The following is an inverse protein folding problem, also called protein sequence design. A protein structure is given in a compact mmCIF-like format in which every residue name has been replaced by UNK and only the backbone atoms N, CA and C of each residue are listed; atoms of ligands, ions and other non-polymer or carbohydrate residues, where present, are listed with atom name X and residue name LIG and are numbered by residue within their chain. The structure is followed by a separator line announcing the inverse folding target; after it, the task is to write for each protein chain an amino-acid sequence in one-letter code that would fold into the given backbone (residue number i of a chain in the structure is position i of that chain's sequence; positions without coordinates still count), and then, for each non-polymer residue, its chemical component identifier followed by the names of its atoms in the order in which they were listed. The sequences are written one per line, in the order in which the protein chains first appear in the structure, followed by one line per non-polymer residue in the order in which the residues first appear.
data_IF_924106245602
#
_entry.id   IF_924106245602
#
_cell.length_a   1.000
_cell.length_b   1.000
_cell.length_c   1.000
_cell.angle_alpha   90.00
_cell.angle_beta   90.00
_cell.angle_gamma   90.00
#
_symmetry.space_group_name_H-M   'P 1'
#
loop_
_entity.id
_entity.type
_entity.pdbx_description
1 polymer ?
#
# COMPACT_ATOMS: atom_id res chain seq x y z
N UNK A 1 -15.26 14.99 -23.26
CA UNK A 1 -15.00 14.92 -22.11
C UNK A 1 -15.30 13.32 -21.91
N UNK A 2 -14.00 12.32 -22.41
CA UNK A 2 -14.77 11.20 -21.83
C UNK A 2 -14.67 10.82 -20.19
N UNK A 3 -15.58 10.91 -19.27
CA UNK A 3 -15.13 10.57 -17.89
C UNK A 3 -14.16 9.30 -18.11
N UNK A 4 -13.27 9.45 -17.50
CA UNK A 4 -12.41 8.44 -16.75
C UNK A 4 -13.44 6.97 -15.95
N UNK A 5 -13.50 6.06 -16.33
CA UNK A 5 -14.22 5.11 -15.65
C UNK A 5 -13.83 5.06 -14.09
N UNK A 6 -15.25 5.11 -13.27
CA UNK A 6 -15.16 4.83 -11.67
C UNK A 6 -13.75 3.67 -11.36
N UNK A 7 -13.61 4.09 -10.94
CA UNK A 7 -12.26 3.15 -10.17
C UNK A 7 -12.96 2.13 -8.63
N UNK A 8 -12.50 1.28 -9.14
CA UNK A 8 -13.49 0.14 -8.27
C UNK A 8 -13.21 0.65 -6.70
N UNK A 9 -13.36 0.07 -5.34
CA UNK A 9 -13.39 0.52 -4.33
C UNK A 9 -13.48 -0.43 -3.26
N UNK A 10 -12.81 -1.11 -2.41
CA UNK A 10 -13.06 -1.51 -1.30
C UNK A 10 -13.75 -1.07 -0.42
N UNK A 11 -14.04 -1.78 0.38
CA UNK A 11 -14.84 -0.86 1.86
C UNK A 11 -14.43 -1.27 3.19
N UNK A 12 -13.97 -0.44 4.01
CA UNK A 12 -12.95 -0.57 4.54
C UNK A 12 -14.04 -0.82 6.27
N UNK A 13 -13.42 -1.56 7.27
CA UNK A 13 -14.16 -2.24 8.44
C UNK A 13 -14.56 -0.71 8.94
N UNK A 14 -14.52 0.32 8.61
CA UNK A 14 -15.12 1.82 9.27
C UNK A 14 -16.02 2.35 8.33
N UNK A 15 -15.95 1.61 7.22
CA UNK A 15 -16.59 2.01 5.93
C UNK A 15 -16.10 3.33 5.26
N UNK A 16 -15.00 3.49 5.50
CA UNK A 16 -14.40 3.95 4.58
C UNK A 16 -14.25 3.35 2.97
N UNK A 17 -14.27 4.27 2.09
CA UNK A 17 -13.92 3.57 0.20
C UNK A 17 -12.53 3.70 -0.04
N UNK A 18 -11.64 2.66 -0.08
CA UNK A 18 -10.28 2.62 -0.29
C UNK A 18 -10.47 2.43 -1.89
N UNK A 19 -9.36 3.32 -3.03
CA UNK A 19 -9.74 2.47 -4.17
C UNK A 19 -8.49 1.17 -4.27
N UNK A 20 -9.03 0.27 -5.23
CA UNK A 20 -8.34 -1.16 -4.99
C UNK A 20 -7.16 -1.04 -5.50
N UNK A 21 -6.85 -0.05 -6.74
CA UNK A 21 -5.58 0.11 -7.23
C UNK A 21 -5.05 2.18 -6.90
N UNK A 22 -3.82 2.14 -6.47
CA UNK A 22 -3.50 3.26 -6.17
C UNK A 22 -1.61 3.44 -6.79
N UNK A 23 -1.53 4.43 -6.45
CA UNK A 23 0.15 4.77 -7.20
C UNK A 23 1.27 4.69 -5.59
N UNK A 24 2.08 3.64 -5.52
CA UNK A 24 3.32 3.97 -4.73
C UNK A 24 4.41 4.55 -5.03
N UNK A 25 4.89 5.60 -4.00
CA UNK A 25 6.25 6.44 -4.01
C UNK A 25 7.58 6.02 -3.71
N UNK A 26 7.36 4.51 -3.07
CA UNK A 26 8.58 4.10 -2.56
C UNK A 26 10.13 4.23 -3.95
N UNK A 27 11.12 4.76 -3.41
CA UNK A 27 11.95 4.63 -4.36
C UNK A 27 11.82 5.22 -5.59
N UNK A 28 11.17 6.37 -5.79
CA UNK A 28 11.06 7.24 -6.21
C UNK A 28 11.73 8.59 -5.79
N UNK A 29 12.80 8.99 -6.41
CA UNK A 29 13.87 10.16 -5.50
C UNK A 29 12.81 11.63 -5.38
N UNK A 30 13.58 12.05 -4.17
CA UNK A 30 12.51 13.53 -4.18
C UNK A 30 12.09 14.55 -5.57
N UNK A 31 13.58 14.95 -6.21
CA UNK A 31 13.41 15.42 -7.34
C UNK A 31 12.81 14.90 -8.55
N UNK A 32 12.30 13.51 -8.64
CA UNK A 32 11.37 13.04 -9.39
C UNK A 32 9.49 12.62 -9.10
N UNK A 33 9.60 13.00 -7.96
CA UNK A 33 8.51 12.11 -7.32
C UNK A 33 7.51 13.35 -7.54
N UNK A 34 7.60 14.53 -7.99
CA UNK A 34 6.46 15.60 -8.44
C UNK A 34 5.96 14.90 -9.54
N UNK A 35 7.01 15.18 -10.29
CA UNK A 35 6.44 14.66 -11.96
C UNK A 35 5.83 13.55 -12.07
N UNK A 36 6.36 11.87 -11.17
CA UNK A 36 5.72 11.01 -11.81
C UNK A 36 4.59 11.20 -10.40
N UNK A 37 3.99 11.60 -9.41
CA UNK A 37 2.75 11.60 -9.04
C UNK A 37 1.77 12.70 -10.17
N UNK A 38 2.24 13.87 -10.74
CA UNK A 38 1.27 14.49 -11.77
C UNK A 38 1.31 13.68 -12.41
N UNK A 39 1.93 12.83 -13.35
CA UNK A 39 1.63 11.83 -14.24
C UNK A 39 0.77 10.88 -14.23
N UNK A 40 0.84 10.08 -12.51
CA UNK A 40 0.27 8.98 -12.19
C UNK A 40 -1.59 9.74 -11.89
N UNK A 41 -1.76 10.84 -11.53
CA UNK A 41 -2.85 11.71 -11.83
C UNK A 41 -4.20 12.29 -13.04
N UNK A 42 -1.90 12.73 -13.42
CA UNK A 42 -3.18 12.64 -15.03
C UNK A 42 -3.52 11.49 -15.91
N UNK A 43 -2.91 10.33 -14.91
CA UNK A 43 -3.34 8.94 -15.76
C UNK A 43 -4.82 8.50 -15.14
N UNK A 44 -5.12 8.92 -14.35
CA UNK A 44 -6.54 8.61 -13.69
C UNK A 44 -6.12 8.34 -12.13
N UNK A 45 -5.51 8.03 -11.79
CA UNK A 45 -4.77 7.69 -10.63
C UNK A 45 -5.60 8.32 -9.51
N UNK A 46 -6.17 8.18 -8.11
CA UNK A 46 -6.88 9.02 -7.07
C UNK A 46 -6.65 8.08 -5.83
N UNK A 47 -5.22 7.54 -5.85
CA UNK A 47 -5.13 6.74 -4.28
C UNK A 47 -3.49 7.00 -4.35
N UNK A 48 -2.68 7.67 -3.76
CA UNK A 48 -1.61 7.69 -3.31
C UNK A 48 -0.59 7.24 -2.32
N UNK A 49 -0.05 6.53 -2.42
CA UNK A 49 1.25 6.19 -1.03
C UNK A 49 2.72 6.51 -0.93
N UNK A 50 2.63 6.78 0.20
CA UNK A 50 3.99 7.24 0.41
C UNK A 50 4.27 7.22 1.66
N UNK A 51 5.24 7.71 2.59
CA UNK A 51 5.84 7.18 4.39
C UNK A 51 7.08 8.24 4.11
N UNK A 52 6.60 8.76 5.68
CA UNK A 52 7.74 9.40 6.58
C UNK A 52 9.41 8.95 5.68
N UNK A 53 8.83 8.06 6.05
CA UNK A 53 10.69 7.18 5.70
C UNK A 53 11.02 7.40 4.41
N UNK A 54 10.53 7.11 2.92
CA UNK A 54 10.35 7.85 2.00
C UNK A 54 10.58 9.34 1.43
N UNK A 55 11.16 9.88 2.29
CA UNK A 55 11.42 11.24 2.00
C UNK A 55 11.13 12.03 0.98
N UNK A 56 9.70 12.03 0.79
CA UNK A 56 9.44 12.43 -0.70
C UNK A 56 8.08 12.56 -0.39
N UNK A 57 7.47 13.32 0.99
CA UNK A 57 6.26 13.79 1.39
C UNK A 57 5.84 15.44 0.36
N UNK A 58 6.96 15.91 0.44
CA UNK A 58 7.07 17.38 0.18
C UNK A 58 6.71 17.15 -1.13
N UNK A 59 7.25 16.54 -2.14
CA UNK A 59 6.98 16.14 -3.53
C UNK A 59 5.23 16.11 -3.87
N UNK A 60 4.84 14.91 -3.19
CA UNK A 60 3.49 14.38 -3.57
C UNK A 60 2.76 15.27 -2.98
N UNK A 61 3.15 16.11 -1.99
CA UNK A 61 1.65 17.59 -1.55
C UNK A 61 1.72 18.51 -2.96
N UNK A 62 3.22 19.14 -3.37
CA UNK A 62 3.02 19.49 -4.20
C UNK A 62 2.56 19.24 -5.70
N UNK A 63 2.48 18.02 -6.18
CA UNK A 63 1.53 17.60 -7.29
C UNK A 63 0.55 17.55 -7.24
N UNK A 64 0.46 17.34 -5.53
CA UNK A 64 -1.20 17.00 -5.18
C UNK A 64 -2.13 18.54 -5.44
N UNK A 65 -1.61 19.65 -4.76
CA UNK A 65 -1.80 20.81 -4.57
C UNK A 65 -1.79 21.38 -6.39
N UNK A 66 -1.01 20.91 -7.14
CA UNK A 66 -1.03 21.30 -8.28
C UNK A 66 -1.73 21.11 -9.01
N UNK A 67 -2.44 19.62 -9.16
CA UNK A 67 -3.25 18.60 -9.88
C UNK A 67 -4.94 19.24 -9.86
N UNK A 68 -5.05 20.25 -9.71
CA UNK A 68 -6.43 20.75 -9.39
C UNK A 68 -7.59 19.76 -9.28
N UNK A 69 -7.21 18.85 -8.87
CA UNK A 69 -7.97 17.66 -8.20
C UNK A 69 -8.45 17.91 -6.68
N UNK A 70 -10.00 18.11 -7.17
CA UNK A 70 -10.40 18.25 -5.21
C UNK A 70 -9.81 17.17 -4.50
N UNK A 71 -10.00 17.39 -3.45
CA UNK A 71 -9.38 17.05 -1.93
C UNK A 71 -9.81 15.19 -1.96
N UNK A 72 -11.01 15.61 -1.64
CA UNK A 72 -12.14 14.76 -1.44
C UNK A 72 -12.28 13.42 -2.70
N UNK A 73 -11.69 13.84 -3.68
CA UNK A 73 -11.92 12.31 -4.66
C UNK A 73 -10.42 12.06 -5.06
N UNK A 74 -9.32 12.29 -3.46
CA UNK A 74 -8.09 11.67 -3.30
C UNK A 74 -7.80 11.07 -2.08
N UNK A 75 -7.76 9.61 -2.46
CA UNK A 75 -7.74 8.51 -1.25
C UNK A 75 -5.79 8.83 -0.47
N UNK A 76 -5.18 9.51 0.10
CA UNK A 76 -3.73 9.68 0.44
C UNK A 76 -3.47 8.94 1.62
N UNK A 77 -2.35 7.99 1.72
CA UNK A 77 -1.89 7.08 2.28
C UNK A 77 -0.24 7.97 2.95
N UNK A 78 -0.13 8.08 4.18
CA UNK A 78 1.31 8.23 4.64
C UNK A 78 1.30 7.06 6.14
N UNK A 79 2.95 7.06 6.31
CA UNK A 79 3.22 5.95 7.33
C UNK A 79 4.33 6.48 8.59
N UNK A 80 3.92 6.08 9.74
CA UNK A 80 4.67 6.53 10.69
C UNK A 80 5.60 5.62 10.84
N UNK A 81 7.06 6.37 11.45
CA UNK A 81 8.60 5.39 11.10
C UNK A 81 8.60 5.10 12.62
N UNK A 82 9.56 4.21 13.09
CA UNK A 82 9.84 3.75 14.39
C UNK A 82 10.23 4.44 15.35
N UNK A 83 10.83 5.46 14.54
CA UNK A 83 12.02 6.04 15.79
C UNK A 83 11.48 7.37 16.50
N UNK A 84 10.22 7.29 16.69
CA UNK A 84 8.94 8.46 17.81
C UNK A 84 7.86 7.58 18.84
N UNK A 85 8.60 6.96 19.53
CA UNK A 85 7.96 5.86 20.47
C UNK A 85 6.90 7.23 21.73
N UNK A 86 5.94 6.61 22.19
CA UNK A 86 4.96 7.14 22.62
C UNK A 86 3.90 8.24 22.22
N UNK A 87 2.70 8.28 22.85
CA UNK A 87 1.37 8.53 22.38
C UNK A 87 1.95 10.42 21.60
N UNK A 88 2.53 11.13 22.38
CA UNK A 88 2.82 12.63 22.14
C UNK A 88 3.99 12.50 21.20
N UNK A 89 4.99 11.97 20.81
CA UNK A 89 6.01 11.49 19.71
C UNK A 89 5.00 11.51 18.47
N UNK A 90 4.09 10.80 18.61
CA UNK A 90 3.16 9.82 17.41
C UNK A 90 2.52 11.21 16.77
N UNK A 91 2.24 11.63 17.49
CA UNK A 91 1.23 13.12 17.08
C UNK A 91 2.07 13.96 16.42
N UNK A 92 3.59 14.29 17.03
CA UNK A 92 4.36 15.49 16.47
C UNK A 92 4.73 14.56 15.37
N UNK A 93 5.03 13.78 14.97
CA UNK A 93 5.13 13.11 13.77
C UNK A 93 4.33 13.28 12.62
N UNK A 94 2.85 12.41 13.01
CA UNK A 94 1.99 12.70 11.94
C UNK A 94 1.37 14.82 11.75
N UNK A 95 1.96 15.35 12.64
CA UNK A 95 1.66 16.77 12.02
C UNK A 95 3.03 17.24 11.27
N UNK A 96 3.90 16.68 11.36
CA UNK A 96 5.35 16.94 10.81
C UNK A 96 4.75 16.47 9.22
N UNK A 97 4.28 15.42 9.15
CA UNK A 97 3.64 14.72 7.45
C UNK A 97 2.94 15.04 6.82
N UNK A 98 1.70 15.71 7.91
CA UNK A 98 0.67 16.72 7.41
C UNK A 98 1.27 17.87 6.43
N UNK A 99 2.38 18.66 7.55
CA UNK A 99 2.81 20.14 7.17
C UNK A 99 3.72 19.55 6.25
N UNK A 100 4.46 18.47 5.70
CA UNK A 100 5.55 18.49 4.31
C UNK A 100 4.68 17.92 3.28
N UNK A 101 3.11 17.69 3.40
CA UNK A 101 2.20 17.05 2.25
C UNK A 101 1.58 18.36 1.87
N UNK A 102 1.21 18.90 3.00
CA UNK A 102 0.01 20.81 3.20
C UNK A 102 -0.72 20.32 3.11
N UNK A 103 -1.54 19.21 3.86
CA UNK A 103 -2.88 18.69 3.95
C UNK A 103 -3.36 19.09 5.25
N UNK A 104 -4.31 18.90 5.27
CA UNK A 104 -5.24 19.12 6.82
C UNK A 104 -5.51 17.90 7.56
N UNK A 105 -5.68 16.52 6.73
CA UNK A 105 -5.66 15.37 7.15
C UNK A 105 -5.64 14.34 5.98
N UNK A 106 -5.56 12.95 6.49
CA UNK A 106 -4.98 12.02 5.31
C UNK A 106 -6.03 11.09 5.31
N UNK A 107 -6.49 10.04 4.31
CA UNK A 107 -7.09 9.05 4.52
C UNK A 107 -7.06 7.81 5.37
N UNK A 108 -5.88 7.41 5.28
CA UNK A 108 -4.89 6.34 5.57
C UNK A 108 -3.81 6.82 6.13
N UNK A 109 -3.68 6.38 7.64
CA UNK A 109 -2.45 6.50 8.43
C UNK A 109 -1.62 4.82 8.68
N UNK A 110 -0.70 4.89 8.16
CA UNK A 110 -0.47 3.32 8.52
C UNK A 110 0.79 3.16 9.74
N UNK A 111 0.66 2.22 10.56
CA UNK A 111 2.28 2.08 11.42
C UNK A 111 2.98 1.64 9.92
N UNK A 112 4.15 2.31 10.03
CA UNK A 112 5.24 1.78 8.30
C UNK A 112 5.62 0.15 9.14
N UNK A 113 6.23 -0.33 10.58
CA UNK A 113 6.86 -1.39 11.27
C UNK A 113 6.32 -1.92 11.78
N UNK A 114 6.22 -3.46 12.12
CA UNK A 114 5.78 -4.00 13.84
C UNK A 114 6.90 -4.10 14.73
N UNK A 115 7.67 -2.68 14.98
CA UNK A 115 8.56 -2.75 16.10
C UNK A 115 8.76 -1.62 17.03
N UNK A 116 8.95 -1.26 18.20
CA UNK A 116 9.14 -0.61 19.07
C UNK A 116 7.92 -0.42 19.87
N UNK A 117 7.07 0.65 20.76
CA UNK A 117 6.01 0.84 21.34
C UNK A 117 4.96 1.04 20.31
N UNK A 118 4.89 0.13 19.85
CA UNK A 118 3.35 -0.14 19.03
C UNK A 118 2.40 -0.07 19.57
N UNK A 119 1.95 0.01 20.97
CA UNK A 119 0.72 0.05 21.76
C UNK A 119 0.77 1.68 21.93
N UNK A 120 1.29 2.17 22.38
CA UNK A 120 0.99 3.87 22.59
C UNK A 120 0.98 4.91 21.12
N UNK A 121 2.01 4.15 20.16
CA UNK A 121 1.63 4.92 18.87
C UNK A 121 0.34 4.41 17.99
N UNK A 122 -0.84 2.88 18.46
CA UNK A 122 -1.79 3.04 17.99
C UNK A 122 -2.59 3.35 18.89
N UNK A 123 -2.27 3.95 20.09
CA UNK A 123 -3.40 4.86 21.07
C UNK A 123 -3.39 6.06 20.04
N UNK A 124 -2.32 6.52 20.05
CA UNK A 124 -2.22 7.60 19.07
C UNK A 124 -2.86 8.27 17.85
N UNK A 125 -2.98 7.32 17.28
CA UNK A 125 -3.59 7.34 15.75
C UNK A 125 -5.10 6.89 16.04
N UNK A 126 -5.84 6.14 17.18
CA UNK A 126 -6.89 6.50 17.74
C UNK A 126 -7.61 7.81 18.09
N UNK A 127 -7.14 8.39 18.85
CA UNK A 127 -7.02 10.03 18.97
C UNK A 127 -6.80 10.45 17.65
N UNK A 128 -5.83 10.51 16.99
CA UNK A 128 -6.10 11.19 15.87
C UNK A 128 -7.04 10.90 14.50
N UNK A 129 -7.24 9.44 14.78
CA UNK A 129 -9.08 9.35 13.57
C UNK A 129 -10.33 9.77 14.33
N UNK A 130 -10.38 9.96 15.66
CA UNK A 130 -11.32 10.87 16.58
C UNK A 130 -11.51 12.05 16.49
N UNK A 131 -10.25 12.90 16.09
CA UNK A 131 -10.03 13.96 15.64
C UNK A 131 -10.36 14.34 14.27
N UNK A 132 -10.65 13.24 13.61
CA UNK A 132 -11.19 13.74 12.00
C UNK A 132 -9.63 13.82 11.34
N UNK A 133 -8.67 14.01 12.11
CA UNK A 133 -7.20 13.88 10.92
C UNK A 133 -6.73 13.27 9.89
N UNK A 134 -7.17 11.73 10.51
CA UNK A 134 -7.20 10.44 9.83
C UNK A 134 -8.53 9.97 9.58
N UNK A 135 -8.91 9.11 8.55
CA UNK A 135 -10.31 8.59 7.86
C UNK A 135 -10.19 7.07 8.61
N UNK A 136 -8.62 6.76 8.75
CA UNK A 136 -8.73 5.18 8.60
C UNK A 136 -7.08 5.20 9.12
N UNK A 137 -7.02 4.18 9.79
CA UNK A 137 -5.66 3.93 10.55
C UNK A 137 -5.33 2.40 10.54
N UNK A 138 -4.33 1.92 10.16
CA UNK A 138 -3.90 0.36 9.61
C UNK A 138 -2.42 0.25 10.43
N UNK A 139 -1.94 -0.52 9.48
CA UNK A 139 -0.41 -1.10 9.92
C UNK A 139 0.00 -1.69 8.65
N UNK A 140 1.64 -1.59 8.64
CA UNK A 140 2.05 -2.16 8.07
C UNK A 140 3.19 -3.76 8.48
N UNK A 141 3.70 -4.59 7.39
CA UNK A 141 4.35 -5.91 8.15
C UNK A 141 3.91 -6.65 8.95
N UNK A 142 3.02 -6.48 9.78
CA UNK A 142 2.42 -7.43 11.03
C UNK A 142 1.93 -8.56 10.48
N UNK A 143 2.85 -9.64 11.14
CA UNK A 143 2.56 -11.26 10.94
C UNK A 143 1.32 -11.01 11.99
N UNK A 144 0.49 -11.98 12.01
CA UNK A 144 -0.77 -12.38 12.33
C UNK A 144 -1.00 -12.73 13.76
N UNK A 145 0.27 -12.85 14.66
CA UNK A 145 0.54 -13.08 15.84
C UNK A 145 0.52 -12.04 16.64
N UNK A 146 1.32 -10.25 15.47
CA UNK A 146 1.28 -9.00 15.74
C UNK A 146 -0.29 -8.57 15.76
N UNK A 147 -0.50 -8.54 14.89
CA UNK A 147 -1.69 -8.50 14.28
C UNK A 147 -3.24 -8.84 15.27
N UNK A 148 -2.73 -10.25 15.56
CA UNK A 148 -4.31 -10.47 16.80
C UNK A 148 -3.94 -9.85 17.99
N UNK A 149 -2.58 -9.70 18.65
CA UNK A 149 -2.07 -9.30 19.32
C UNK A 149 -2.72 -7.60 19.76
N UNK A 150 -2.19 -7.02 18.55
CA UNK A 150 -3.09 -5.21 18.47
C UNK A 150 -4.70 -5.14 18.72
N UNK A 151 -4.96 -6.62 17.79
CA UNK A 151 -6.86 -6.43 18.00
C UNK A 151 -7.17 -6.84 18.83
N UNK A 152 -7.05 -7.78 19.80
CA UNK A 152 -6.89 -8.28 21.19
C UNK A 152 -7.01 -7.07 22.42
N UNK A 153 -6.15 -6.48 22.17
CA UNK A 153 -5.63 -5.15 23.07
C UNK A 153 -6.17 -3.83 23.43
N UNK A 154 -6.40 -3.28 21.89
CA UNK A 154 -7.15 -2.29 21.39
C UNK A 154 -8.44 -2.35 21.07
N UNK A 155 -9.14 -1.18 20.91
CA UNK A 155 -10.28 -0.88 20.64
C UNK A 155 -10.97 -0.97 19.48
N UNK A 156 -10.00 -0.38 18.76
CA UNK A 156 -9.91 -0.41 17.20
C UNK A 156 -9.10 -1.09 16.43
N UNK A 157 -9.66 -2.36 15.66
CA UNK A 157 -9.18 -2.70 14.58
C UNK A 157 -8.85 -2.51 13.66
N UNK A 158 -7.25 -2.75 13.55
CA UNK A 158 -6.97 -2.16 12.24
C UNK A 158 -7.02 -2.28 10.77
N UNK A 159 -7.83 -1.00 9.65
CA UNK A 159 -8.85 -1.08 8.83
C UNK A 159 -7.95 -1.51 7.53
N UNK A 160 -6.47 -1.62 7.42
CA UNK A 160 -5.34 -2.41 6.67
C UNK A 160 -4.67 -2.23 6.97
N UNK A 161 -4.10 -3.53 6.60
CA UNK A 161 -2.78 -4.28 6.64
C UNK A 161 -1.84 -4.39 5.40
N UNK A 162 -0.91 -3.51 5.23
CA UNK A 162 -0.06 -3.15 4.08
C UNK A 162 1.44 -4.51 4.28
N UNK A 163 1.23 -5.37 3.14
CA UNK A 163 2.11 -6.78 3.62
C UNK A 163 3.04 -6.52 2.26
N UNK A 164 4.66 -7.12 2.17
CA UNK A 164 4.47 -7.58 0.86
C UNK A 164 3.64 -8.94 0.28
N UNK A 165 3.34 -8.71 -1.02
CA UNK A 165 2.55 -9.55 -1.52
C UNK A 165 2.48 -9.86 -3.42
N UNK A 166 3.17 -10.86 -3.73
CA UNK A 166 3.42 -10.88 -5.37
C UNK A 166 2.88 -12.40 -5.89
N UNK A 167 3.22 -13.24 -6.82
CA UNK A 167 3.39 -14.19 -7.33
C UNK A 167 4.35 -15.67 -6.61
N UNK A 168 5.41 -14.93 -6.06
CA UNK A 168 6.17 -16.02 -5.47
C UNK A 168 5.75 -15.81 -3.66
N UNK A 169 5.28 -14.97 -3.33
CA UNK A 169 5.00 -14.79 -1.74
C UNK A 169 3.59 -14.05 -1.93
N UNK A 170 2.39 -15.38 -1.59
CA UNK A 170 1.18 -15.00 -1.96
C UNK A 170 0.32 -14.53 -0.62
N UNK A 171 0.92 -14.92 0.64
CA UNK A 171 0.45 -14.63 1.81
C UNK A 171 -1.23 -14.78 1.80
N UNK A 172 -1.36 -16.18 1.11
CA UNK A 172 -3.01 -16.56 1.64
C UNK A 172 -3.24 -16.77 2.75
N UNK A 173 -2.53 -17.45 3.83
CA UNK A 173 -2.63 -17.60 5.13
C UNK A 173 -2.79 -16.43 5.74
N UNK A 174 -2.04 -15.41 5.76
CA UNK A 174 -2.45 -14.08 6.25
C UNK A 174 -3.57 -13.34 5.22
N UNK A 175 -4.01 -13.26 4.23
CA UNK A 175 -4.84 -12.88 3.71
C UNK A 175 -6.09 -13.61 4.50
N UNK A 176 -6.54 -14.84 4.58
CA UNK A 176 -7.90 -15.66 4.89
C UNK A 176 -7.69 -15.16 6.72
N UNK A 177 -6.85 -14.92 7.53
CA UNK A 177 -6.85 -14.20 8.23
C UNK A 177 -7.24 -12.87 8.96
N UNK A 178 -6.73 -11.69 7.88
CA UNK A 178 -6.95 -10.55 7.70
C UNK A 178 -8.73 -10.56 6.83
N UNK A 179 -9.03 -10.90 6.35
CA UNK A 179 -10.12 -11.29 5.54
C UNK A 179 -11.14 -11.49 7.56
N UNK A 180 -10.96 -12.55 7.48
CA UNK A 180 -11.87 -13.14 8.85
C UNK A 180 -12.21 -11.58 10.19
N UNK A 181 -11.18 -11.19 10.04
CA UNK A 181 -11.17 -10.27 11.49
C UNK A 181 -11.35 -8.75 10.56
N UNK A 182 -11.72 -8.67 9.39
CA UNK A 182 -12.02 -7.78 8.84
C UNK A 182 -11.00 -6.57 8.81
N UNK A 183 -9.71 -7.30 8.09
CA UNK A 183 -8.63 -6.37 7.85
C UNK A 183 -8.46 -6.08 6.82
N UNK A 184 -8.15 -5.24 5.94
CA UNK A 184 -7.73 -5.00 4.40
C UNK A 184 -6.77 -5.60 4.15
N UNK A 185 -6.39 -6.44 3.11
CA UNK A 185 -5.14 -6.66 2.88
C UNK A 185 -4.68 -5.77 1.52
N UNK A 186 -3.40 -5.18 1.82
CA UNK A 186 -2.86 -4.30 0.50
C UNK A 186 -1.35 -4.72 0.35
N UNK A 187 -1.24 -5.20 -0.98
CA UNK A 187 0.36 -5.44 -1.37
C UNK A 187 1.04 -4.33 -1.41
N UNK A 188 2.17 -4.57 -0.84
CA UNK A 188 3.67 -3.68 -1.61
C UNK A 188 4.35 -4.50 -2.21
N UNK A 189 5.47 -4.39 -3.39
CA UNK A 189 5.64 -4.90 -4.00
C UNK A 189 5.25 -5.82 -4.72
N UNK A 190 4.24 -5.41 -5.75
CA UNK A 190 3.27 -6.73 -6.31
C UNK A 190 4.26 -7.12 -7.20
N UNK A 191 4.99 -6.37 -8.36
CA UNK A 191 5.90 -6.47 -8.97
C UNK A 191 7.28 -7.49 -8.56
N UNK A 192 7.56 -7.70 -6.95
CA UNK A 192 8.73 -8.48 -6.70
C UNK A 192 10.10 -7.16 -7.32
N UNK A 193 9.57 -6.07 -7.46
CA UNK A 193 11.02 -5.43 -8.45
C UNK A 193 11.73 -5.84 -9.37
N UNK A 194 11.02 -6.74 -9.89
CA UNK A 194 11.12 -7.92 -11.14
C UNK A 194 11.95 -9.43 -11.04
N UNK A 195 12.47 -9.39 -9.16
CA UNK A 195 13.12 -10.40 -8.67
C UNK A 195 12.39 -11.74 -9.54
N UNK A 196 13.53 -12.96 -9.36
CA UNK A 196 13.04 -14.12 -9.89
C UNK A 196 12.52 -14.38 -11.04
N UNK A 197 12.87 -13.10 -12.29
CA UNK A 197 12.49 -13.13 -13.54
C UNK A 197 10.64 -12.77 -13.86
N UNK A 198 10.41 -12.41 -12.70
CA UNK A 198 8.55 -12.11 -12.87
C UNK A 198 8.05 -11.82 -14.31
N UNK A 199 8.68 -10.72 -14.96
CA UNK A 199 8.66 -10.35 -16.22
C UNK A 199 8.07 -11.47 -17.17
N UNK A 200 9.53 -12.32 -17.09
CA UNK A 200 9.56 -13.41 -17.92
C UNK A 200 9.08 -14.78 -17.65
N UNK A 201 8.17 -14.92 -16.11
CA UNK A 201 8.08 -16.02 -15.98
C UNK A 201 7.04 -16.69 -17.08
N UNK A 202 7.43 -17.92 -17.63
CA UNK A 202 6.73 -18.46 -18.81
C UNK A 202 5.43 -18.94 -18.45
N UNK A 203 4.59 -19.04 -17.30
CA UNK A 203 3.40 -19.40 -16.94
C UNK A 203 2.54 -18.51 -16.81
N UNK A 204 3.26 -17.00 -16.06
CA UNK A 204 2.68 -15.88 -15.92
C UNK A 204 2.64 -15.28 -17.40
N UNK A 205 3.58 -15.48 -18.35
CA UNK A 205 3.79 -14.85 -19.74
C UNK A 205 2.57 -15.58 -20.73
N UNK A 206 2.48 -17.06 -20.29
CA UNK A 206 1.47 -17.72 -21.00
C UNK A 206 -0.26 -17.16 -20.88
N UNK A 207 0.10 -16.67 -19.65
CA UNK A 207 -1.62 -16.55 -19.13
C UNK A 207 -1.80 -14.80 -19.54
N UNK A 208 -0.93 -14.13 -19.56
CA UNK A 208 -0.83 -12.69 -20.03
C UNK A 208 -1.45 -12.38 -20.91
N UNK A 209 -0.22 -13.39 -22.45
CA UNK A 209 -0.41 -13.40 -23.81
C UNK A 209 -2.12 -13.97 -24.34
N UNK A 210 -2.46 -14.81 -23.65
CA UNK A 210 -3.85 -15.65 -23.55
C UNK A 210 -5.07 -14.58 -23.41
N UNK A 211 -4.27 -13.54 -23.24
CA UNK A 211 -5.46 -11.86 -22.88
C UNK A 211 -5.20 -10.65 -23.25
N UNK A 212 -4.05 -11.10 -23.84
CA UNK A 212 -3.16 -10.00 -24.87
C UNK A 212 -2.89 -9.16 -23.74
N UNK A 213 -2.45 -8.91 -22.61
CA UNK A 213 -2.08 -8.26 -21.44
C UNK A 213 -0.82 -8.20 -21.61
N UNK A 214 0.07 -7.63 -20.86
CA UNK A 214 1.38 -7.82 -19.97
C UNK A 214 1.35 -8.41 -19.10
N UNK A 215 2.25 -8.69 -18.45
CA UNK A 215 2.69 -9.72 -17.06
C UNK A 215 2.48 -8.75 -15.61
N UNK A 216 2.82 -7.43 -16.58
CA UNK A 216 2.08 -6.88 -14.78
C UNK A 216 0.72 -6.47 -14.64
N UNK A 217 0.09 -6.11 -15.95
CA UNK A 217 -1.41 -6.16 -15.81
C UNK A 217 -2.00 -7.35 -15.29
N UNK A 218 -1.46 -8.51 -15.93
CA UNK A 218 -2.02 -10.01 -15.20
C UNK A 218 -1.55 -9.72 -13.55
N UNK A 219 -0.60 -9.41 -13.34
CA UNK A 219 -0.01 -9.84 -11.59
C UNK A 219 -1.08 -8.81 -11.00
N UNK A 220 -1.17 -7.51 -11.36
CA UNK A 220 -2.32 -6.41 -10.88
C UNK A 220 -3.85 -6.78 -10.72
N UNK A 221 -4.44 -8.30 -11.84
CA UNK A 221 -5.54 -8.03 -11.95
C UNK A 221 -5.62 -9.36 -11.09
N UNK A 222 -4.46 -10.67 -11.50
CA UNK A 222 -4.63 -11.79 -10.15
C UNK A 222 -5.15 -11.21 -8.74
N UNK A 223 -4.17 -9.92 -8.07
CA UNK A 223 -4.66 -9.39 -7.02
C UNK A 223 -5.65 -8.71 -6.72
N UNK A 224 -6.12 -8.39 -7.64
CA UNK A 224 -7.28 -7.51 -7.41
C UNK A 224 -8.62 -8.47 -7.36
N UNK A 225 -8.22 -10.08 -8.00
CA UNK A 225 -9.54 -10.72 -8.50
C UNK A 225 -9.22 -11.29 -6.54
N UNK A 226 -8.63 -11.55 -6.16
CA UNK A 226 -8.36 -11.39 -4.73
C UNK A 226 -8.65 -10.76 -3.42
N UNK A 227 -9.21 -9.42 -4.12
CA UNK A 227 -9.62 -8.79 -3.06
C UNK A 227 -8.46 -7.79 -2.48
N UNK A 228 -7.63 -7.61 -2.96
CA UNK A 228 -6.13 -7.19 -2.31
C UNK A 228 -5.82 -5.74 -2.88
N UNK A 229 -5.67 -5.42 -2.28
CA UNK A 229 -5.40 -3.65 -2.58
C UNK A 229 -4.16 -3.69 -3.09
N UNK A 230 -3.87 -2.56 -4.71
CA UNK A 230 -2.42 -2.57 -5.03
C UNK A 230 -2.07 -1.64 -5.18
N UNK A 231 -0.34 -1.07 -5.01
CA UNK A 231 0.16 0.37 -5.18
C UNK A 231 1.09 -0.03 -6.11
N UNK A 232 1.14 -0.48 -7.49
CA UNK A 232 2.32 -0.27 -8.42
C UNK A 232 3.12 0.83 -8.24
N UNK A 233 4.35 1.07 -8.36
CA UNK A 233 5.31 2.39 -8.63
C UNK A 233 5.34 2.49 -10.17
N UNK A 234 5.83 3.59 -10.59
CA UNK A 234 6.33 3.83 -12.07
C UNK A 234 6.82 5.26 -12.23
N UNK A 235 7.90 4.98 -12.86
CA UNK A 235 7.90 6.39 -13.08
C UNK A 235 7.96 7.02 -14.66
N UNK A 236 7.32 5.56 -15.23
CA UNK A 236 6.98 5.91 -16.85
C UNK A 236 4.85 5.85 -17.09
N UNK A 237 5.01 7.08 -17.78
CA UNK A 237 3.29 7.36 -17.95
C UNK A 237 3.05 6.43 -18.94
N UNK A 238 3.68 5.78 -19.71
CA UNK A 238 2.64 4.44 -20.14
C UNK A 238 2.88 3.05 -19.82
N UNK A 239 3.84 3.16 -18.53
CA UNK A 239 3.19 2.08 -17.78
C UNK A 239 2.11 2.31 -16.45
N UNK A 240 2.08 3.35 -16.19
CA UNK A 240 1.17 4.10 -15.60
C UNK A 240 -0.42 3.71 -15.71
N UNK A 241 -0.33 4.02 -17.74
CA UNK A 241 -1.33 3.88 -17.61
C UNK A 241 -1.76 2.26 -18.61
N UNK A 242 -0.90 1.39 -18.49
CA UNK A 242 -1.04 -0.05 -18.49
C UNK A 242 -1.27 -0.64 -17.42
N UNK A 243 -0.72 0.07 -16.15
CA UNK A 243 -1.41 -0.81 -14.83
C UNK A 243 -2.47 -0.08 -14.70
N UNK A 244 -3.38 0.69 -15.23
CA UNK A 244 -4.66 1.11 -14.96
C UNK A 244 -5.75 0.26 -15.99
N UNK A 245 -5.18 -0.41 -16.61
CA UNK A 245 -5.64 -0.88 -17.84
C UNK A 245 -6.14 -2.54 -17.42
N UNK A 246 -6.64 -2.81 -16.15
CA UNK A 246 -6.72 -3.98 -16.15
C UNK A 246 -8.24 -4.29 -15.21
N UNK A 247 -8.93 -3.69 -15.32
CA UNK A 247 -10.21 -4.06 -15.01
C UNK A 247 -11.38 -4.75 -16.60
N UNK A 248 -10.67 -4.65 -17.73
CA UNK A 248 -11.48 -5.37 -18.78
C UNK A 248 -11.19 -6.73 -18.50
N UNK A 249 -10.59 -7.22 -17.92
CA UNK A 249 -10.38 -8.89 -18.40
C UNK A 249 -10.44 -9.73 -16.94
N UNK A 250 -10.84 -11.11 -16.75
CA UNK A 250 -10.93 -12.05 -15.91
C UNK A 250 -10.01 -13.04 -15.86
N UNK A 251 -9.25 -13.31 -14.82
CA UNK A 251 -9.05 -14.26 -14.91
C UNK A 251 -9.46 -15.76 -14.33
N UNK A 252 -9.70 -16.63 -15.43
CA UNK A 252 -10.61 -18.01 -14.47
C UNK A 252 -9.57 -18.28 -13.84
N UNK A 253 -10.68 -19.35 -12.72
CA UNK A 253 -10.34 -20.31 -11.70
C UNK A 253 -9.33 -20.97 -12.35
N UNK A 254 -8.87 -21.83 -13.45
CA UNK A 254 -7.95 -22.22 -14.00
C UNK A 254 -6.60 -22.30 -13.81
N UNK A 255 -6.82 -20.38 -14.47
CA UNK A 255 -5.64 -19.58 -14.64
C UNK A 255 -5.20 -19.31 -13.16
N UNK A 256 -5.87 -18.94 -11.95
CA UNK A 256 -5.86 -18.83 -11.13
C UNK A 256 -4.63 -19.75 -9.90
N UNK A 257 -5.51 -21.02 -10.62
CA UNK A 257 -5.00 -22.52 -10.18
C UNK A 257 -3.42 -22.64 -10.73
N UNK A 258 -3.11 -21.88 -11.69
CA UNK A 258 -1.81 -22.30 -12.32
C UNK A 258 -0.55 -21.69 -11.23
N UNK A 259 -1.04 -19.82 -11.24
CA UNK A 259 -0.36 -19.27 -10.70
C UNK A 259 -0.11 -19.84 -9.09
N UNK A 260 -0.90 -20.55 -8.54
CA UNK A 260 -0.65 -21.09 -6.72
C UNK A 260 0.02 -21.92 -6.28
N UNK A 261 0.60 -22.61 -7.26
CA UNK A 261 2.26 -23.30 -6.81
C UNK A 261 3.35 -22.15 -6.97
N UNK A 262 2.93 -21.35 -7.31
CA UNK A 262 4.31 -20.39 -7.43
C UNK A 262 4.70 -19.45 -6.21
N UNK A 263 3.92 -19.94 -5.45
CA UNK A 263 4.40 -19.31 -3.99
C UNK A 263 5.47 -20.21 -3.27
N UNK A 264 6.39 -19.40 -2.78
CA UNK A 264 7.99 -19.55 -2.27
C UNK A 264 7.20 -19.90 -0.39
N UNK A 265 6.47 -19.00 0.05
CA UNK A 265 6.02 -19.01 1.58
C UNK A 265 7.32 -18.30 1.97
N UNK A 266 8.43 -17.81 1.06
CA UNK A 266 9.52 -16.92 1.87
C UNK A 266 9.63 -15.27 0.94
N UNK A 267 10.12 -14.59 1.51
CA UNK A 267 10.47 -13.08 1.15
C UNK A 267 10.97 -13.40 -0.05
N UNK A 268 10.80 -12.39 -0.81
CA UNK A 268 12.35 -12.38 -1.74
C UNK A 268 13.04 -11.12 -1.09
N UNK A 269 12.46 -9.90 -0.10
CA UNK A 269 13.32 -8.99 0.23
C UNK A 269 14.18 -9.58 1.50
N UNK A 270 13.23 -9.49 2.65
CA UNK A 270 13.67 -9.90 4.14
C UNK A 270 12.35 -10.42 4.61
N UNK A 271 12.90 -11.44 5.86
CA UNK A 271 11.73 -11.84 6.69
C UNK A 271 12.35 -10.40 8.01
N UNK A 272 10.55 -9.75 8.34
CA UNK A 272 10.84 -8.58 9.01
C UNK A 272 10.48 -9.25 10.62
N UNK A 273 10.66 -10.53 11.08
CA UNK A 273 10.57 -11.28 12.18
C UNK A 273 12.22 -11.87 12.68
N UNK A 274 13.26 -11.04 11.53
CA UNK A 274 14.38 -11.67 11.58
C UNK A 274 15.14 -10.71 12.65
N UNK A 275 15.54 -10.85 13.69
CA UNK A 275 16.11 -9.81 14.86
C UNK A 275 17.22 -9.02 14.41
N UNK A 276 17.83 -9.52 13.13
CA UNK A 276 19.26 -8.16 12.06
C UNK A 276 18.11 -7.31 11.89
N UNK A 277 16.80 -7.66 10.91
CA UNK A 277 16.23 -6.47 10.27
C UNK A 277 15.55 -5.61 11.36
N UNK A 278 15.01 -6.60 12.47
CA UNK A 278 14.19 -6.03 13.85
C UNK A 278 15.24 -4.60 14.62
N UNK A 279 16.47 -5.26 14.54
CA UNK A 279 17.90 -4.20 15.04
C UNK A 279 18.32 -3.13 13.85
N UNK A 280 18.33 -3.59 12.53
CA UNK A 280 18.27 -2.34 11.63
C UNK A 280 17.36 -1.22 11.39
N UNK A 281 16.03 -1.91 10.82
CA UNK A 281 15.40 -0.88 11.05
C UNK A 281 14.77 -0.14 12.20
N UNK A 282 14.51 -1.12 13.29
CA UNK A 282 14.65 -0.11 14.69
C UNK A 282 15.27 1.31 14.91
N UNK A 283 16.60 1.27 14.55
CA UNK A 283 18.05 1.79 14.45
C UNK A 283 18.08 2.86 13.62
N UNK A 284 17.11 2.95 12.38
CA UNK A 284 17.07 3.94 11.22
C UNK A 284 16.32 4.96 11.73
N UNK A 285 16.98 6.44 11.32
CA UNK A 285 16.48 7.71 11.45
C UNK A 285 15.98 7.92 10.19
N UNK A 286 14.96 8.96 10.13
CA UNK A 286 14.64 9.90 8.95
C UNK A 286 13.90 11.17 9.37
N UNK A 287 15.17 12.01 8.94
CA UNK A 287 15.13 13.40 9.10
C UNK A 287 13.58 14.39 8.88
#
# INVERSE_FOLDING_TARGET
MNSLPAMKTVTLNNGVEMPILGFGVYQIPEDQTEQAVTDALAAGYRSLDTAAAYQNEESVGRAIRNSGIPRDELFVTTKLWVQDPGESNTKRAFEASLKRLGLDHVDLYLMHQPYGDYYSQWRAMQDLQAEGLVRAIGVSNFHTDRLMDLITHNDITPAVNQIETHPFYQRQADHDFMREHGVQHESWGPFAEGRNNLFSDPTLTSIATAHGKSVAQLVLRWLIQRDVVVIPKSVRPDRMAENLDVFDFELSAGEMALIAPMDTNASLFFDHRDPRMVSFLGQRRVD
#
